data_IF_270658278135
#
_entry.id   IF_270658278135
#
_cell.length_a   1.000
_cell.length_b   1.000
_cell.length_c   1.000
_cell.angle_alpha   90.00
_cell.angle_beta   90.00
_cell.angle_gamma   90.00
#
_symmetry.space_group_name_H-M   'P 1'
#
loop_
_entity.id
_entity.type
_entity.pdbx_description
1 polymer ?
#
# COMPACT_ATOMS: atom_id res chain seq x y z
N UNK A 1 28.14 -1.32 1.82
CA UNK A 1 28.13 -0.79 1.93
C UNK A 1 27.00 -0.28 1.56
N UNK A 2 26.65 0.21 1.74
CA UNK A 2 25.76 0.85 2.32
C UNK A 2 24.75 1.22 1.61
N UNK A 3 23.33 0.55 1.92
CA UNK A 3 22.79 0.96 1.45
C UNK A 3 21.96 1.85 1.45
N UNK A 4 21.57 2.74 1.23
CA UNK A 4 20.93 3.59 1.20
C UNK A 4 19.70 3.27 0.65
N UNK A 5 18.81 2.66 1.41
CA UNK A 5 16.83 2.56 1.34
C UNK A 5 16.16 3.68 1.56
N UNK A 6 15.83 4.05 0.47
CA UNK A 6 14.84 5.46 0.45
C UNK A 6 13.79 5.44 0.48
N UNK A 7 12.67 5.93 1.06
CA UNK A 7 11.49 5.69 2.07
C UNK A 7 10.76 6.48 0.94
N UNK A 8 9.23 6.18 1.26
CA UNK A 8 8.33 6.93 0.19
C UNK A 8 7.41 7.04 0.93
N UNK A 9 5.85 7.85 1.05
CA UNK A 9 4.89 7.89 2.02
C UNK A 9 3.92 6.65 1.27
N UNK A 10 3.64 5.72 2.57
CA UNK A 10 2.89 4.67 1.99
C UNK A 10 1.64 4.80 0.96
N UNK A 11 1.12 5.51 0.89
CA UNK A 11 -0.05 5.64 -0.47
C UNK A 11 0.81 6.41 -1.66
N UNK A 12 1.99 6.53 -1.90
CA UNK A 12 2.58 6.73 -2.96
C UNK A 12 3.03 5.51 -3.47
N UNK A 13 3.43 4.71 -2.25
CA UNK A 13 4.36 3.41 -2.82
C UNK A 13 3.16 2.40 -3.30
N UNK A 14 2.20 2.45 -2.99
CA UNK A 14 0.88 1.93 -3.38
C UNK A 14 0.60 1.85 -4.88
N UNK A 15 0.63 3.55 -4.90
CA UNK A 15 0.07 3.67 -6.83
C UNK A 15 1.13 3.38 -7.58
N UNK A 16 2.38 3.69 -6.81
CA UNK A 16 3.95 3.23 -7.24
C UNK A 16 4.33 1.64 -7.80
N UNK A 17 3.48 0.96 -7.21
CA UNK A 17 3.56 -0.75 -7.01
C UNK A 17 2.58 -1.43 -7.65
N UNK A 18 1.57 -0.47 -7.85
CA UNK A 18 0.37 -1.01 -8.97
C UNK A 18 -0.67 -1.44 -8.21
N UNK A 19 -0.63 -1.66 -6.40
CA UNK A 19 -1.69 -1.97 -5.76
C UNK A 19 -2.82 -1.29 -5.70
N UNK A 20 -2.66 0.09 -5.95
CA UNK A 20 -3.75 1.19 -5.97
C UNK A 20 -3.26 2.01 -7.34
N UNK A 21 -4.91 2.14 -7.45
CA UNK A 21 -5.15 2.99 -8.81
C UNK A 21 -5.13 4.41 -8.73
N UNK A 22 -4.53 4.67 -7.57
CA UNK A 22 -4.76 6.26 -6.99
C UNK A 22 -4.32 6.42 -5.94
N UNK A 23 -3.82 7.92 -5.56
CA UNK A 23 -3.42 8.07 -4.26
C UNK A 23 -4.64 8.04 -3.02
N UNK A 24 -5.99 8.15 -3.92
CA UNK A 24 -6.92 8.04 -2.86
C UNK A 24 -7.10 7.17 -2.56
N UNK A 25 -7.36 5.93 -3.54
CA UNK A 25 -7.81 5.14 -3.21
C UNK A 25 -6.46 4.60 -2.08
N UNK A 26 -5.46 4.69 -2.49
CA UNK A 26 -4.39 3.89 -1.49
C UNK A 26 -4.46 4.17 -0.05
N UNK A 27 -5.15 6.18 -0.01
CA UNK A 27 -5.18 6.13 1.10
C UNK A 27 -6.37 4.85 2.17
N UNK A 28 -7.41 4.96 1.42
CA UNK A 28 -8.31 4.60 1.62
C UNK A 28 -8.46 2.68 2.26
N UNK A 29 -7.16 2.49 1.53
CA UNK A 29 -6.88 1.30 2.08
C UNK A 29 -6.20 1.30 3.17
N UNK A 30 -5.49 2.24 3.31
CA UNK A 30 -4.60 2.26 4.52
C UNK A 30 -5.10 3.01 5.76
N UNK A 31 -6.21 3.31 5.47
CA UNK A 31 -7.40 4.00 6.42
C UNK A 31 -7.86 2.86 6.69
N UNK A 32 -8.82 1.56 5.75
CA UNK A 32 -9.26 0.91 6.25
C UNK A 32 -8.23 -0.04 7.09
N UNK A 33 -7.38 -0.10 6.96
CA UNK A 33 -6.60 -1.47 7.65
C UNK A 33 -6.37 -2.49 6.92
N UNK A 34 -6.19 -2.35 5.52
CA UNK A 34 -5.54 -3.43 4.64
C UNK A 34 -4.29 -3.43 4.08
N UNK A 35 -3.66 -2.35 4.56
CA UNK A 35 -2.33 -2.76 3.74
C UNK A 35 -1.91 -3.38 4.99
N UNK A 36 -0.67 -4.05 4.38
CA UNK A 36 0.27 -4.51 5.88
C UNK A 36 2.02 -4.12 5.05
N UNK A 37 2.76 -3.85 5.56
CA UNK A 37 4.33 -3.95 5.46
C UNK A 37 4.98 -4.43 6.45
N UNK A 38 5.75 -5.42 5.61
CA UNK A 38 7.03 -6.51 6.23
C UNK A 38 5.86 -7.13 7.41
N UNK A 39 4.34 -7.46 6.92
CA UNK A 39 3.65 -8.11 7.56
C UNK A 39 2.87 -7.66 9.24
N UNK A 40 3.17 -5.98 8.88
CA UNK A 40 2.42 -5.36 10.01
C UNK A 40 1.80 -4.38 9.61
N UNK A 41 0.31 -4.27 10.26
CA UNK A 41 -0.45 -3.33 9.52
C UNK A 41 -0.09 -2.03 9.64
N UNK A 42 -0.66 -1.23 8.81
CA UNK A 42 -0.32 0.05 8.78
C UNK A 42 -1.75 1.08 8.60
N UNK A 43 -1.94 1.76 9.54
CA UNK A 43 -3.32 2.33 8.73
C UNK A 43 -2.96 3.97 9.00
N UNK A 44 -1.95 4.25 8.62
CA UNK A 44 -1.04 6.07 8.66
C UNK A 44 -0.72 6.25 7.32
N UNK A 45 -1.85 6.34 6.18
CA UNK A 45 -1.35 6.96 4.85
C UNK A 45 0.15 7.70 4.81
N UNK A 46 0.38 8.71 5.54
CA UNK A 46 1.72 9.19 5.47
C UNK A 46 2.88 8.98 6.12
N UNK A 47 2.48 7.03 6.69
CA UNK A 47 4.08 6.80 7.33
C UNK A 47 4.90 6.43 6.28
N UNK A 48 6.00 6.72 6.20
CA UNK A 48 7.02 6.69 5.51
C UNK A 48 7.83 5.21 5.28
N UNK A 49 7.79 4.44 4.43
CA UNK A 49 8.41 3.21 4.47
C UNK A 49 9.32 2.54 3.54
N UNK A 50 9.96 1.71 3.52
CA UNK A 50 11.42 1.67 2.87
C UNK A 50 10.51 1.08 1.56
N UNK A 51 11.31 1.68 0.52
CA UNK A 51 10.30 1.41 -1.16
C UNK A 51 11.04 -0.38 -1.34
N UNK A 52 11.97 -0.72 -1.14
CA UNK A 52 11.74 -2.45 -0.94
C UNK A 52 10.98 -3.01 0.20
N UNK A 53 10.24 -2.57 1.05
CA UNK A 53 9.61 -3.24 1.93
C UNK A 53 8.46 -4.14 1.37
N UNK A 54 8.31 -5.00 1.80
CA UNK A 54 7.07 -5.81 1.96
C UNK A 54 6.11 -5.81 1.68
N UNK A 55 5.00 -5.05 0.72
CA UNK A 55 3.69 -4.51 1.38
C UNK A 55 2.60 -5.25 0.46
N UNK A 56 1.72 -5.29 1.39
CA UNK A 56 0.38 -6.47 0.80
C UNK A 56 -0.28 -5.58 1.16
N UNK A 57 -1.68 -6.13 -0.08
CA UNK A 57 -3.11 -5.13 0.00
C UNK A 57 -3.89 -6.10 0.35
N UNK A 58 -4.46 -6.03 1.67
CA UNK A 58 -5.13 -7.14 2.00
C UNK A 58 -6.67 -6.84 2.06
N UNK A 59 -7.73 -7.98 2.27
CA UNK A 59 -8.84 -7.60 2.33
C UNK A 59 -9.75 -6.95 1.84
N UNK A 60 -9.68 -6.93 0.57
CA UNK A 60 -9.97 -6.22 -0.25
C UNK A 60 -11.30 -6.67 -1.02
N UNK A 61 -11.65 -6.89 -0.67
CA UNK A 61 -12.70 -7.49 -1.05
C UNK A 61 -13.32 -7.24 -2.03
N UNK A 62 -13.18 -6.45 -2.70
CA UNK A 62 -13.61 -6.16 -3.55
C UNK A 62 -14.30 -7.00 -4.24
N UNK A 63 -14.65 -7.55 -3.68
CA UNK A 63 -15.46 -8.02 -4.64
C UNK A 63 -15.87 -7.46 -5.46
N UNK A 64 -16.02 -7.14 -6.43
CA UNK A 64 -17.00 -6.95 -7.32
C UNK A 64 -16.34 -7.06 -8.30
N UNK A 65 -15.89 -7.35 -8.83
CA UNK A 65 -15.91 -7.86 -9.56
C UNK A 65 -15.83 -7.81 -10.72
N UNK A 66 -16.41 -7.33 -10.94
CA UNK A 66 -15.99 -7.68 -11.76
C UNK A 66 -15.77 -7.84 -12.62
N UNK A 67 -16.00 -7.73 -13.57
CA UNK A 67 -15.81 -7.90 -14.31
C UNK A 67 -15.68 -8.53 -14.44
N UNK A 68 -16.16 -8.65 -15.13
CA UNK A 68 -15.95 -8.72 -15.79
C UNK A 68 -15.57 -9.30 -16.77
N UNK A 69 -15.13 -9.69 -16.02
CA UNK A 69 -15.54 -9.80 -17.19
C UNK A 69 -15.41 -9.99 -17.19
#
# INVERSE_FOLDING_TARGET
MAEKVEKERLDVLLVEMGLANSRELAKAYIMAGNVYVDGQKEDKAGTKVAVNADIEVKGSQMKYVSRGG
#
